data_IF_762050521944
#
_entry.id   IF_762050521944
#
_cell.length_a   1.000
_cell.length_b   1.000
_cell.length_c   1.000
_cell.angle_alpha   90.00
_cell.angle_beta   90.00
_cell.angle_gamma   90.00
#
_symmetry.space_group_name_H-M   'P 1'
#
loop_
_entity.id
_entity.type
_entity.pdbx_description
1 polymer ?
#
# COMPACT_ATOMS: atom_id res chain seq x y z
N UNK A 1 0.85 4.45 -20.04
CA UNK A 1 0.13 3.18 -20.19
C UNK A 1 -0.87 2.71 -19.26
N UNK A 2 -1.76 1.80 -19.02
CA UNK A 2 -2.54 1.28 -18.14
C UNK A 2 -1.91 -0.44 -17.64
N UNK A 3 -1.58 -0.62 -16.93
CA UNK A 3 -1.16 -2.11 -16.87
C UNK A 3 -2.15 -2.96 -16.03
N UNK A 4 -3.40 -3.04 -16.55
CA UNK A 4 -4.69 -3.71 -16.20
C UNK A 4 -4.09 -4.82 -14.76
N UNK A 5 -3.47 -5.63 -15.50
CA UNK A 5 -3.13 -6.71 -15.16
C UNK A 5 -2.38 -6.67 -13.05
N UNK A 6 -1.96 -5.38 -12.66
CA UNK A 6 -1.42 -4.82 -11.72
C UNK A 6 -2.75 -4.61 -10.98
N UNK A 7 -3.69 -4.27 -11.43
CA UNK A 7 -5.02 -3.74 -10.66
C UNK A 7 -5.56 -4.77 -9.62
N UNK A 8 -5.67 -6.09 -9.82
CA UNK A 8 -6.36 -6.82 -9.23
C UNK A 8 -4.99 -7.12 -8.20
N UNK A 9 -4.20 -7.48 -8.24
CA UNK A 9 -3.16 -7.67 -7.08
C UNK A 9 -3.09 -6.57 -6.11
N UNK A 10 -3.33 -5.41 -6.68
CA UNK A 10 -3.77 -4.26 -5.23
C UNK A 10 -5.14 -4.72 -4.39
N UNK A 11 -5.72 -4.95 -4.81
CA UNK A 11 -7.42 -5.44 -4.53
C UNK A 11 -6.66 -6.74 -3.28
N UNK A 12 -5.94 -8.11 -3.45
CA UNK A 12 -5.44 -8.85 -2.86
C UNK A 12 -4.88 -8.35 -1.77
N UNK A 13 -3.93 -7.63 -1.95
CA UNK A 13 -2.61 -6.85 -0.63
C UNK A 13 -3.69 -5.90 -0.32
N UNK A 14 -4.65 -5.00 -0.66
CA UNK A 14 -5.97 -4.56 0.03
C UNK A 14 -6.60 -5.28 1.42
N UNK A 15 -6.80 -6.43 0.98
CA UNK A 15 -7.64 -7.18 1.69
C UNK A 15 -7.09 -8.38 2.52
N UNK A 16 -5.75 -8.72 2.24
CA UNK A 16 -4.58 -9.19 3.21
C UNK A 16 -4.32 -7.97 4.19
N UNK A 17 -4.56 -6.76 4.16
CA UNK A 17 -4.01 -5.83 5.39
C UNK A 17 -5.17 -5.73 6.13
N UNK A 18 -6.58 -5.81 5.14
CA UNK A 18 -7.63 -5.89 6.38
C UNK A 18 -8.01 -7.21 7.00
N UNK A 19 -7.75 -8.17 6.48
CA UNK A 19 -7.50 -9.20 7.15
C UNK A 19 -6.58 -9.27 8.66
N UNK A 20 -5.23 -8.97 8.29
CA UNK A 20 -4.09 -8.78 9.70
C UNK A 20 -4.74 -7.57 10.41
N UNK A 21 -5.56 -6.87 10.08
CA UNK A 21 -6.01 -6.03 11.24
C UNK A 21 -7.74 -6.59 12.32
N UNK A 22 -8.47 -7.27 11.22
CA UNK A 22 -9.65 -7.38 11.86
C UNK A 22 -10.23 -9.45 11.86
N UNK A 23 -8.90 -9.89 11.10
CA UNK A 23 -9.42 -10.87 10.71
C UNK A 23 -8.21 -12.54 11.60
N UNK A 24 -7.72 -11.77 12.31
CA UNK A 24 -6.57 -12.58 12.32
C UNK A 24 -7.25 -14.02 13.37
N UNK A 25 -7.94 -13.75 14.00
CA UNK A 25 -9.15 -14.85 15.57
C UNK A 25 -10.26 -15.05 14.43
N UNK A 26 -10.54 -14.83 13.13
CA UNK A 26 -11.60 -15.53 12.42
C UNK A 26 -11.33 -16.42 11.47
N UNK A 27 -12.44 -17.57 11.69
CA UNK A 27 -12.12 -18.33 10.61
C UNK A 27 -12.46 -18.24 8.87
N UNK A 28 -11.66 -18.55 8.06
CA UNK A 28 -10.65 -19.53 8.26
C UNK A 28 -9.27 -18.76 8.12
N UNK A 29 -8.87 -17.68 8.77
CA UNK A 29 -7.91 -17.05 8.47
C UNK A 29 -6.97 -17.38 10.07
N UNK A 30 -7.78 -18.17 11.24
CA UNK A 30 -7.16 -18.30 12.32
C UNK A 30 -6.97 -19.94 12.04
N UNK A 31 -7.30 -20.63 11.28
CA UNK A 31 -6.65 -21.89 10.74
C UNK A 31 -5.12 -21.67 11.03
N UNK A 32 -4.48 -23.50 11.64
CA UNK A 32 -3.18 -23.19 11.95
C UNK A 32 -2.24 -23.35 10.98
N UNK A 33 -2.90 -23.76 9.88
CA UNK A 33 -2.21 -23.68 8.10
C UNK A 33 -2.33 -22.18 7.65
N UNK A 34 -3.76 -22.03 8.12
CA UNK A 34 -3.32 -20.39 7.34
C UNK A 34 -2.95 -19.46 7.96
N UNK A 35 -2.96 -19.11 9.50
CA UNK A 35 -2.71 -18.26 10.36
C UNK A 35 -1.16 -17.36 10.15
N UNK A 36 -0.09 -18.52 10.20
CA UNK A 36 1.09 -18.02 9.76
C UNK A 36 1.49 -16.64 8.50
N UNK A 37 0.67 -16.72 7.61
CA UNK A 37 0.64 -16.15 6.43
C UNK A 37 -0.27 -15.05 6.85
N UNK A 38 -1.60 -15.31 7.37
CA UNK A 38 -2.52 -13.99 7.39
C UNK A 38 -1.69 -12.63 8.46
N UNK A 39 -0.92 -13.18 9.47
CA UNK A 39 0.21 -12.89 10.62
C UNK A 39 0.77 -11.84 9.97
N UNK A 40 1.51 -11.99 8.56
CA UNK A 40 2.02 -11.07 7.61
C UNK A 40 1.58 -10.09 6.97
N UNK A 41 0.38 -10.13 6.88
CA UNK A 41 -0.25 -9.27 6.21
C UNK A 41 0.38 -7.53 6.22
N UNK A 42 0.94 -6.92 7.04
CA UNK A 42 0.86 -6.16 6.84
C UNK A 42 2.32 -5.70 5.97
N UNK A 43 2.92 -6.78 5.22
CA UNK A 43 4.16 -6.44 4.49
C UNK A 43 3.53 -6.00 2.90
N UNK A 44 1.60 -5.90 2.94
CA UNK A 44 1.28 -5.69 1.43
C UNK A 44 1.33 -4.20 1.36
N UNK A 45 1.89 -3.78 2.56
CA UNK A 45 2.00 -2.18 2.59
C UNK A 45 3.39 -1.92 1.89
N UNK A 46 4.48 -2.57 1.56
CA UNK A 46 5.64 -2.90 0.92
C UNK A 46 5.18 -2.82 -0.58
N UNK A 47 4.92 -3.63 -0.86
CA UNK A 47 3.99 -4.20 -2.23
C UNK A 47 3.47 -2.98 -2.81
N UNK A 48 2.29 -2.48 -2.11
CA UNK A 48 2.15 -0.81 -2.30
C UNK A 48 3.44 0.42 -2.93
N UNK A 49 4.30 0.30 -1.73
CA UNK A 49 5.27 1.27 -1.79
C UNK A 49 6.15 0.94 -3.38
N UNK A 50 6.64 -0.31 -3.74
CA UNK A 50 7.36 -0.64 -4.82
C UNK A 50 6.08 -0.74 -5.87
N UNK A 51 4.71 -0.77 -6.02
CA UNK A 51 4.31 -1.10 -7.11
C UNK A 51 4.31 0.51 -7.73
N UNK A 52 3.97 1.75 -6.40
CA UNK A 52 3.58 2.87 -6.60
C UNK A 52 5.41 3.36 -7.71
N UNK A 53 6.67 3.03 -7.05
CA UNK A 53 7.61 3.36 -7.36
C UNK A 53 7.97 3.13 -8.91
N UNK A 54 7.62 1.87 -9.32
CA UNK A 54 7.29 1.30 -10.42
C UNK A 54 6.40 2.00 -11.53
N UNK A 55 4.47 2.40 -10.95
CA UNK A 55 4.08 3.12 -11.72
C UNK A 55 4.44 4.49 -12.17
N UNK A 56 5.33 4.90 -11.37
CA UNK A 56 5.54 6.33 -11.63
C UNK A 56 6.47 6.09 -12.81
N UNK A 57 7.78 5.21 -12.97
CA UNK A 57 8.49 5.16 -13.79
C UNK A 57 7.56 5.40 -15.72
N UNK A 58 6.71 4.01 -15.14
CA UNK A 58 5.76 3.61 -16.27
C UNK A 58 4.82 4.66 -16.85
N UNK A 59 4.50 5.37 -16.31
CA UNK A 59 3.56 6.37 -16.48
C UNK A 59 4.26 7.72 -16.96
N UNK A 60 5.41 7.63 -16.74
CA UNK A 60 6.16 8.93 -16.61
C UNK A 60 7.73 8.94 -17.73
N UNK A 61 8.28 7.86 -17.93
CA UNK A 61 9.67 7.31 -18.65
C UNK A 61 9.34 8.33 -20.06
N UNK A 62 7.86 8.41 -20.43
CA UNK A 62 8.48 9.07 -21.98
C UNK A 62 8.22 10.55 -21.91
N UNK A 63 8.38 10.95 -20.73
CA UNK A 63 8.44 12.98 -21.06
C UNK A 63 9.50 12.98 -20.12
N UNK A 64 10.45 13.97 -21.18
CA UNK A 64 11.66 14.35 -21.01
C UNK A 64 11.61 15.41 -19.25
N UNK A 65 10.67 15.87 -18.77
CA UNK A 65 10.30 16.48 -17.76
C UNK A 65 9.20 16.23 -17.01
N UNK A 66 8.91 16.27 -15.63
CA UNK A 66 7.81 16.43 -15.09
C UNK A 66 7.72 17.65 -14.14
N UNK A 67 6.41 18.34 -14.56
CA UNK A 67 6.11 19.42 -13.92
C UNK A 67 5.90 19.09 -12.76
N UNK A 68 5.97 19.58 -11.82
CA UNK A 68 6.35 19.24 -9.99
C UNK A 68 4.55 20.00 -9.90
N UNK A 69 4.32 21.42 -10.03
CA UNK A 69 2.81 21.29 -9.34
C UNK A 69 1.64 20.62 -10.34
N UNK A 70 2.00 20.47 -11.32
CA UNK A 70 0.66 19.72 -12.08
C UNK A 70 0.79 18.33 -11.81
N UNK A 71 1.87 17.30 -11.10
CA UNK A 71 2.00 16.60 -11.02
C UNK A 71 1.17 16.27 -9.76
N UNK A 72 1.78 17.28 -8.87
CA UNK A 72 1.58 16.90 -7.49
C UNK A 72 -0.45 17.15 -7.27
N UNK A 73 -0.84 18.08 -8.25
CA UNK A 73 -2.22 18.36 -8.16
C UNK A 73 -2.82 17.21 -8.56
N UNK A 74 -2.58 16.25 -9.35
CA UNK A 74 -2.64 14.78 -9.93
C UNK A 74 -3.04 13.93 -9.02
N UNK A 75 -1.74 14.03 -8.38
CA UNK A 75 -1.56 12.99 -6.98
C UNK A 75 -2.12 13.10 -6.20
N UNK A 76 -2.60 14.32 -5.15
CA UNK A 76 -3.28 14.90 -3.98
C UNK A 76 -4.96 14.22 -4.60
N UNK A 77 -5.30 15.04 -6.14
CA UNK A 77 -6.51 14.55 -6.69
C UNK A 77 -7.05 13.12 -6.59
N UNK A 78 -6.03 12.14 -6.79
CA UNK A 78 -6.62 10.63 -6.76
C UNK A 78 -6.77 10.12 -5.22
N UNK A 79 -6.15 11.03 -4.30
CA UNK A 79 -6.07 10.31 -3.10
C UNK A 79 -6.65 10.84 -1.91
N UNK A 80 -6.41 12.58 -2.14
CA UNK A 80 -7.15 12.89 -0.62
C UNK A 80 -8.57 12.60 -0.39
N UNK A 81 -9.53 12.78 -1.55
CA UNK A 81 -10.84 12.70 -1.32
C UNK A 81 -11.28 11.92 -0.39
N UNK A 82 -10.95 10.58 -0.57
CA UNK A 82 -11.09 9.54 0.30
C UNK A 82 -10.58 9.29 1.42
N UNK A 83 -9.68 9.94 1.28
CA UNK A 83 -8.56 10.50 2.35
C UNK A 83 -9.39 10.98 3.54
N UNK A 84 -9.63 12.21 3.16
CA UNK A 84 -10.95 13.18 4.13
C UNK A 84 -11.86 12.60 4.53
N UNK A 85 -12.56 11.48 3.64
CA UNK A 85 -13.99 10.56 3.71
C UNK A 85 -13.84 9.60 4.74
N UNK A 86 -12.67 9.46 5.03
CA UNK A 86 -11.99 8.40 6.05
C UNK A 86 -12.26 9.09 7.17
N UNK A 87 -11.59 10.29 7.17
CA UNK A 87 -11.11 10.43 8.82
C UNK A 87 -12.59 11.58 8.98
N UNK A 88 -13.85 12.14 8.08
CA UNK A 88 -14.93 12.55 8.06
C UNK A 88 -15.67 11.37 9.05
N UNK A 89 -15.84 10.40 8.68
CA UNK A 89 -16.80 9.26 9.38
C UNK A 89 -16.15 8.75 10.39
N UNK A 90 -14.47 8.63 10.29
CA UNK A 90 -14.02 8.36 11.72
C UNK A 90 -14.20 9.93 12.25
N UNK A 91 -14.23 11.00 12.27
CA UNK A 91 -14.65 12.12 13.67
C UNK A 91 -15.85 11.90 13.87
N UNK A 92 -16.95 11.50 12.86
CA UNK A 92 -18.34 11.48 13.40
C UNK A 92 -18.65 10.01 14.32
N UNK A 93 -18.00 9.01 14.13
CA UNK A 93 -17.56 8.15 15.00
C UNK A 93 -17.43 7.99 16.22
N UNK A 94 -16.26 9.30 16.51
CA UNK A 94 -15.35 9.04 17.41
C UNK A 94 -16.48 10.59 18.68
N UNK A 95 -17.20 11.01 17.97
CA UNK A 95 -18.28 12.16 18.21
C UNK A 95 -19.33 11.62 18.50
N UNK A 96 -19.87 10.60 17.95
CA UNK A 96 -20.91 9.77 18.47
C UNK A 96 -20.87 9.08 19.56
N UNK A 97 -19.74 8.06 19.54
CA UNK A 97 -19.30 7.04 20.53
C UNK A 97 -18.82 7.14 21.59
N UNK A 98 -18.32 8.75 21.75
CA UNK A 98 -17.67 9.98 22.95
C UNK A 98 -16.61 9.00 23.00
N UNK A 99 -15.70 8.37 21.76
CA UNK A 99 -14.36 8.26 21.99
C UNK A 99 -13.32 9.64 21.96
N UNK A 100 -11.97 9.36 22.72
CA UNK A 100 -11.31 10.53 22.35
C UNK A 100 -10.65 10.60 21.00
N UNK A 101 -10.38 12.07 21.02
CA UNK A 101 -10.74 12.98 19.50
C UNK A 101 -9.69 14.11 19.78
N UNK A 102 -8.33 14.11 19.77
CA UNK A 102 -7.35 15.07 20.04
C UNK A 102 -7.73 16.29 18.60
N UNK A 103 -7.87 17.28 18.89
CA UNK A 103 -7.63 18.17 17.38
C UNK A 103 -6.49 18.62 17.11
N UNK A 104 -5.39 18.17 17.84
CA UNK A 104 -3.95 17.88 17.09
C UNK A 104 -3.56 16.43 16.40
N UNK A 105 -4.18 15.54 16.68
CA UNK A 105 -4.26 14.32 16.05
C UNK A 105 -4.96 14.39 14.56
N UNK A 106 -6.20 15.21 14.78
CA UNK A 106 -6.80 14.96 13.69
C UNK A 106 -5.94 16.11 12.38
N UNK A 107 -5.09 17.33 12.88
CA UNK A 107 -4.83 18.41 12.29
C UNK A 107 -3.66 17.78 11.47
N UNK A 108 -2.62 16.79 12.33
CA UNK A 108 -2.08 15.79 11.66
C UNK A 108 -1.90 14.97 10.78
N UNK A 109 -3.39 13.96 10.67
CA UNK A 109 -3.51 13.27 9.64
C UNK A 109 -4.57 14.29 8.27
N UNK A 110 -5.28 15.01 8.67
CA UNK A 110 -5.49 16.34 7.98
C UNK A 110 -4.71 16.76 6.68
N UNK A 111 -3.18 17.06 7.34
CA UNK A 111 -2.16 17.31 6.58
C UNK A 111 -1.03 16.26 6.29
N UNK A 112 -1.39 15.19 6.71
CA UNK A 112 -0.80 13.76 6.35
C UNK A 112 0.41 13.70 6.48
N UNK A 113 0.95 14.43 7.82
CA UNK A 113 2.28 14.61 8.49
C UNK A 113 2.01 13.66 9.81
N UNK A 114 1.50 13.23 10.34
CA UNK A 114 1.48 12.00 11.28
C UNK A 114 2.28 11.24 11.41
N UNK A 115 2.50 10.91 10.18
CA UNK A 115 4.04 9.85 10.23
C UNK A 115 5.29 10.39 10.34
N UNK A 116 5.53 11.52 10.34
CA UNK A 116 6.84 12.25 10.57
C UNK A 116 6.98 12.53 11.96
N UNK A 117 5.77 12.37 12.75
CA UNK A 117 5.82 12.49 14.35
C UNK A 117 5.59 11.03 15.14
N UNK A 118 7.08 10.47 15.20
CA UNK A 118 7.01 8.80 16.32
C UNK A 118 6.06 9.19 17.28
N UNK A 119 5.35 8.17 17.53
CA UNK A 119 4.25 8.17 18.31
C UNK A 119 2.77 9.02 17.84
N UNK A 120 2.77 9.56 16.65
CA UNK A 120 1.11 9.81 16.18
C UNK A 120 0.96 9.56 15.12
N UNK A 121 1.87 7.95 14.44
CA UNK A 121 1.63 7.55 13.05
C UNK A 121 -0.20 6.55 13.04
N UNK A 122 -0.46 6.63 14.39
CA UNK A 122 -1.54 6.02 14.10
C UNK A 122 -2.86 6.33 14.79
N UNK A 123 -2.59 7.80 15.33
CA UNK A 123 -3.60 8.49 15.99
C UNK A 123 -5.09 8.55 15.92
N UNK A 124 -4.80 8.52 14.62
CA UNK A 124 -6.64 8.87 14.03
C UNK A 124 -7.04 7.73 13.13
N UNK A 125 -6.89 7.63 11.80
CA UNK A 125 -6.77 6.73 11.00
C UNK A 125 -5.26 5.66 10.97
N UNK A 126 -5.29 4.43 11.55
CA UNK A 126 -3.98 3.64 12.02
C UNK A 126 -3.81 3.09 10.11
N UNK A 127 -4.34 3.05 9.40
CA UNK A 127 -3.41 2.56 8.03
C UNK A 127 -3.46 3.64 7.06
N UNK A 128 -3.59 4.99 7.76
CA UNK A 128 -3.43 6.55 7.03
C UNK A 128 -2.23 6.97 7.31
N UNK A 129 -0.87 5.64 7.98
CA UNK A 129 0.45 6.68 7.91
C UNK A 129 1.47 6.15 6.79
N UNK A 130 1.06 5.09 6.10
CA UNK A 130 0.93 4.46 4.70
C UNK A 130 1.31 5.58 3.87
N UNK A 131 -0.18 6.58 3.84
CA UNK A 131 -0.18 7.57 2.55
C UNK A 131 0.10 8.62 2.88
N UNK A 132 0.72 9.25 4.26
CA UNK A 132 1.64 9.96 4.73
C UNK A 132 2.68 9.23 3.96
N UNK A 133 3.56 8.39 3.95
CA UNK A 133 4.35 8.34 3.35
C UNK A 133 4.83 7.91 1.77
N UNK A 134 3.44 7.75 1.13
CA UNK A 134 3.34 7.58 -0.37
C UNK A 134 3.45 8.94 -0.67
N UNK A 135 2.49 10.31 0.18
CA UNK A 135 2.60 11.34 -0.12
C UNK A 135 3.92 11.94 -0.55
N UNK A 136 5.11 11.52 0.66
CA UNK A 136 6.34 11.95 0.73
C UNK A 136 7.33 11.26 -0.35
N UNK A 137 6.85 10.22 -1.64
CA UNK A 137 7.24 9.59 -2.61
C UNK A 137 6.74 10.59 -3.79
N UNK A 138 6.00 10.86 -3.79
CA UNK A 138 5.01 11.63 -4.57
C UNK A 138 5.80 12.93 -5.11
N UNK A 139 6.09 13.89 -3.82
CA UNK A 139 6.79 15.24 -3.30
C UNK A 139 8.55 14.72 -3.97
N UNK A 140 8.86 13.94 -3.59
CA UNK A 140 9.99 13.25 -4.21
C UNK A 140 10.38 12.59 -5.77
N UNK A 141 9.39 12.73 -5.89
CA UNK A 141 9.46 11.78 -7.54
C UNK A 141 9.94 12.75 -8.62
N UNK A 142 9.45 13.64 -8.39
CA UNK A 142 9.43 15.00 -10.07
C UNK A 142 11.06 15.35 -10.06
N UNK A 143 11.80 15.26 -8.43
CA UNK A 143 12.86 15.66 -8.31
C UNK A 143 14.06 14.80 -8.45
N UNK A 144 13.66 13.48 -8.62
CA UNK A 144 14.55 12.28 -8.44
C UNK A 144 14.50 12.19 -10.47
N UNK A 145 13.36 12.10 -10.63
CA UNK A 145 13.07 12.14 -12.27
C UNK A 145 14.20 12.66 -13.13
N UNK A 146 13.54 14.25 -13.04
CA UNK A 146 14.41 15.36 -13.31
C UNK A 146 15.56 15.61 -13.35
N UNK A 147 16.22 15.42 -12.31
CA UNK A 147 17.85 15.22 -12.07
C UNK A 147 18.23 13.78 -12.30
N UNK A 148 17.91 12.87 -12.27
CA UNK A 148 18.31 11.80 -12.56
C UNK A 148 17.95 10.80 -13.44
N UNK A 149 16.75 10.40 -13.06
CA UNK A 149 16.17 9.57 -14.15
C UNK A 149 16.13 9.79 -15.55
N UNK A 150 15.65 10.79 -15.98
CA UNK A 150 15.59 11.64 -17.40
C UNK A 150 17.36 11.60 -18.26
N UNK A 151 18.16 11.40 -17.56
CA UNK A 151 19.53 11.97 -17.72
C UNK A 151 20.11 10.58 -17.67
N UNK A 152 20.33 10.25 -16.16
CA UNK A 152 21.87 9.46 -16.19
C UNK A 152 21.18 7.70 -16.85
N UNK A 153 22.10 6.78 -17.15
CA UNK A 153 21.81 5.40 -17.71
C UNK A 153 21.59 4.64 -16.49
N UNK A 154 20.81 3.52 -16.55
CA UNK A 154 20.10 2.86 -15.78
C UNK A 154 21.15 1.80 -14.98
N UNK A 155 22.56 1.85 -15.09
CA UNK A 155 23.53 1.07 -15.08
C UNK A 155 24.08 2.09 -13.24
N UNK A 156 24.01 2.94 -13.68
CA UNK A 156 25.09 4.07 -12.95
C UNK A 156 24.00 4.46 -11.79
N UNK A 157 22.38 4.22 -11.99
CA UNK A 157 21.07 4.58 -11.26
C UNK A 157 21.23 3.42 -10.02
N UNK A 158 21.24 1.99 -10.51
CA UNK A 158 21.44 0.82 -10.16
C UNK A 158 22.34 0.81 -8.54
N UNK A 159 23.65 1.35 -8.90
CA UNK A 159 24.52 1.11 -7.67
C UNK A 159 24.18 2.04 -6.55
N UNK A 160 23.95 3.24 -6.48
CA UNK A 160 23.00 3.92 -5.47
C UNK A 160 21.96 4.26 -4.55
N UNK A 161 21.01 3.35 -5.76
CA UNK A 161 19.65 2.35 -5.38
C UNK A 161 19.79 1.32 -4.71
N UNK A 162 20.90 0.39 -5.12
CA UNK A 162 21.02 -0.73 -4.23
C UNK A 162 21.46 -0.31 -3.33
N UNK A 163 22.46 0.68 -3.08
CA UNK A 163 23.53 1.14 -1.97
C UNK A 163 22.50 1.25 -1.06
N UNK A 164 21.17 2.27 -0.96
CA UNK A 164 20.28 2.97 -0.16
C UNK A 164 19.24 1.55 0.31
N UNK A 165 19.01 0.83 -0.20
CA UNK A 165 18.28 -0.42 -0.22
C UNK A 165 19.20 -1.46 0.55
N UNK A 166 20.31 -1.78 0.72
CA UNK A 166 21.00 -2.78 1.64
C UNK A 166 21.45 -1.72 2.74
N UNK A 167 21.56 -0.55 3.09
CA UNK A 167 21.75 0.19 4.03
C UNK A 167 20.76 0.46 5.03
N UNK A 168 19.67 0.72 4.24
CA UNK A 168 18.16 0.25 4.82
C UNK A 168 17.52 -0.58 5.25
N UNK A 169 18.08 -1.58 5.07
CA UNK A 169 17.67 -2.96 5.47
C UNK A 169 18.78 -2.89 6.87
N UNK A 170 20.01 -2.67 6.47
CA UNK A 170 21.07 -2.45 7.57
C UNK A 170 20.49 -2.01 8.95
N UNK A 171 19.92 -0.50 8.89
CA UNK A 171 19.58 0.35 9.55
C UNK A 171 18.35 -0.37 10.37
N UNK A 172 17.87 -0.67 9.91
CA UNK A 172 16.21 -1.37 10.17
C UNK A 172 16.65 -2.28 11.15
N UNK A 173 17.24 -3.54 10.82
CA UNK A 173 17.54 -4.31 11.44
C UNK A 173 18.31 -4.48 12.84
N UNK A 174 19.28 -3.47 12.47
CA UNK A 174 19.99 -3.24 13.45
C UNK A 174 19.45 -1.96 14.80
N UNK A 175 18.22 -1.55 14.02
CA UNK A 175 16.97 -0.88 14.74
C UNK A 175 16.47 -1.74 15.76
N UNK A 176 15.89 -3.05 15.15
CA UNK A 176 14.86 -3.44 15.94
C UNK A 176 15.33 -4.85 16.84
N UNK A 177 16.79 -5.22 16.50
CA UNK A 177 17.99 -5.22 17.86
C UNK A 177 18.05 -4.88 18.68
N UNK A 178 18.16 -3.71 18.55
CA UNK A 178 18.95 -2.45 19.53
C UNK A 178 18.05 -2.48 20.81
N UNK A 179 18.74 -2.18 22.02
CA UNK A 179 18.20 -1.96 23.29
C UNK A 179 17.11 -0.48 23.02
N UNK A 180 17.50 0.09 21.98
CA UNK A 180 16.92 1.28 21.72
C UNK A 180 15.08 1.18 21.54
N UNK A 181 14.72 -0.25 20.64
CA UNK A 181 13.52 -0.21 20.58
C UNK A 181 12.62 -1.50 21.53
N UNK A 182 12.15 -1.25 21.92
CA UNK A 182 10.62 -1.25 23.03
C UNK A 182 9.97 -1.98 22.80
N UNK A 183 9.47 -2.71 21.63
CA UNK A 183 8.23 -3.50 21.20
C UNK A 183 7.03 -2.57 20.41
N UNK A 184 6.06 -3.11 20.12
CA UNK A 184 4.83 -2.71 19.58
C UNK A 184 3.80 -2.36 21.03
N UNK A 185 3.49 -1.46 21.41
CA UNK A 185 3.25 0.02 20.97
C UNK A 185 4.61 1.00 21.94
N UNK A 186 5.12 1.44 20.89
CA UNK A 186 6.38 2.43 21.24
C UNK A 186 6.79 3.23 20.07
N UNK A 187 7.29 4.34 20.56
CA UNK A 187 7.63 5.73 19.56
C UNK A 187 8.90 5.16 19.24
N UNK A 188 9.86 4.25 19.59
CA UNK A 188 10.89 3.13 18.93
C UNK A 188 10.43 2.65 18.10
N UNK A 189 9.22 1.81 17.87
CA UNK A 189 8.64 1.10 17.00
C UNK A 189 8.00 2.08 15.99
N UNK A 190 7.31 3.29 16.36
CA UNK A 190 6.37 4.09 14.91
C UNK A 190 7.82 4.95 14.17
N UNK A 191 8.99 4.80 15.02
CA UNK A 191 9.84 5.52 14.07
C UNK A 191 10.42 4.66 13.62
N UNK A 192 10.65 3.12 13.33
CA UNK A 192 11.12 2.11 12.43
C UNK A 192 10.13 1.62 11.37
N UNK A 193 8.87 1.79 11.71
CA UNK A 193 7.55 1.23 11.07
C UNK A 193 7.10 1.59 10.07
N UNK A 194 6.90 2.99 10.79
CA UNK A 194 6.21 4.26 10.31
C UNK A 194 6.65 5.47 9.26
N UNK A 195 7.87 5.78 10.20
CA UNK A 195 8.32 7.20 10.18
C UNK A 195 8.63 6.69 7.73
N UNK A 196 8.71 8.30 7.36
CA UNK A 196 8.59 7.87 5.67
C UNK A 196 10.10 7.43 5.17
N UNK A 197 10.80 8.08 5.91
CA UNK A 197 12.25 7.55 5.01
C UNK A 197 12.93 6.42 5.35
N UNK A 198 12.26 5.95 6.73
CA UNK A 198 12.64 4.26 6.62
C UNK A 198 12.16 3.42 5.28
N UNK A 199 10.91 3.88 4.08
CA UNK A 199 10.10 2.87 3.38
C UNK A 199 10.72 3.73 1.61
N UNK A 200 11.87 4.25 1.88
CA UNK A 200 12.22 5.23 0.87
C UNK A 200 12.85 4.00 0.06
N UNK A 201 13.76 3.38 0.48
CA UNK A 201 14.06 2.62 -0.13
C UNK A 201 13.38 1.61 -1.51
N UNK A 202 12.05 1.08 -0.97
CA UNK A 202 11.24 0.36 -1.54
C UNK A 202 10.55 1.33 -2.72
N UNK A 203 10.38 2.65 -2.70
CA UNK A 203 10.11 3.45 -3.67
C UNK A 203 11.07 3.45 -4.69
N UNK A 204 12.44 4.00 -4.52
CA UNK A 204 13.57 3.76 -4.97
C UNK A 204 13.77 2.21 -6.14
N UNK A 205 13.51 1.25 -5.38
CA UNK A 205 13.65 -0.30 -5.99
C UNK A 205 12.91 -0.34 -7.14
N UNK A 206 11.20 0.08 -6.81
CA UNK A 206 10.21 -0.13 -7.57
C UNK A 206 10.56 0.75 -9.16
N UNK A 207 11.05 2.03 -8.24
CA UNK A 207 11.50 3.15 -9.63
C UNK A 207 12.70 2.28 -10.27
N UNK A 208 13.36 1.93 -9.87
CA UNK A 208 14.81 0.97 -10.64
C UNK A 208 14.01 -0.23 -11.53
N UNK A 209 13.20 -0.65 -10.63
CA UNK A 209 12.45 -2.08 -11.69
C UNK A 209 11.79 -1.63 -12.47
N UNK A 210 10.85 -0.46 -12.41
CA UNK A 210 10.22 0.34 -13.34
C UNK A 210 10.88 1.04 -14.74
N UNK A 211 12.62 1.47 -14.44
CA UNK A 211 13.36 1.75 -15.20
C UNK A 211 14.17 0.38 -16.60
N UNK A 212 14.51 -0.61 -15.55
CA UNK A 212 14.69 -1.62 -16.32
C UNK A 212 13.63 -2.12 -17.02
N UNK A 213 12.43 -2.53 -16.38
CA UNK A 213 10.57 -2.84 -17.14
C UNK A 213 10.99 -1.99 -18.76
N UNK A 214 10.65 -0.57 -18.67
CA UNK A 214 10.47 0.01 -20.28
C UNK A 214 11.65 -0.01 -20.75
N UNK A 215 13.08 0.30 -20.45
CA UNK A 215 14.17 -0.19 -21.31
C UNK A 215 14.42 -1.37 -21.40
N UNK A 216 13.92 -2.50 -21.05
CA UNK A 216 14.19 -4.38 -21.44
C UNK A 216 12.99 -4.72 -21.74
N UNK A 217 11.78 -4.15 -22.04
CA UNK A 217 10.29 -4.91 -22.53
C UNK A 217 10.35 -4.89 -23.80
N UNK A 218 11.06 -6.08 -24.13
CA UNK A 218 10.48 -6.63 -25.45
C UNK A 218 8.88 -6.66 -26.03
N UNK A 219 8.83 -6.26 -26.94
CA UNK A 219 7.15 -6.84 -27.57
C UNK A 219 6.94 -8.03 -27.87
N UNK A 220 7.92 -9.21 -27.54
CA UNK A 220 7.58 -10.35 -27.33
C UNK A 220 6.34 -11.21 -26.75
N UNK A 221 5.42 -12.01 -27.20
CA UNK A 221 4.55 -12.52 -26.17
C UNK A 221 5.12 -13.70 -25.50
N UNK A 222 5.70 -13.44 -24.10
CA UNK A 222 5.75 -14.36 -22.92
C UNK A 222 4.71 -15.06 -22.16
N UNK A 223 4.86 -16.21 -22.32
CA UNK A 223 4.04 -16.30 -20.81
C UNK A 223 4.77 -16.61 -19.94
N UNK A 224 4.17 -15.57 -18.71
CA UNK A 224 5.05 -15.85 -17.28
C UNK A 224 4.09 -16.84 -16.06
N UNK A 225 3.15 -16.76 -16.44
CA UNK A 225 1.83 -17.44 -15.46
C UNK A 225 2.94 -19.00 -15.02
N UNK A 226 3.53 -19.20 -14.92
CA UNK A 226 4.62 -20.43 -14.32
C UNK A 226 5.10 -19.61 -12.89
N UNK A 227 6.02 -18.78 -13.88
CA UNK A 227 6.61 -18.01 -13.19
C UNK A 227 6.12 -17.00 -11.56
N UNK A 228 5.11 -16.69 -12.40
CA UNK A 228 4.09 -15.69 -11.42
C UNK A 228 3.82 -17.11 -9.91
N UNK A 229 3.62 -17.73 -10.49
CA UNK A 229 3.18 -19.03 -9.48
C UNK A 229 4.28 -19.81 -8.78
N UNK A 230 5.16 -19.81 -9.52
CA UNK A 230 6.35 -20.50 -8.51
C UNK A 230 6.92 -19.16 -7.85
N UNK A 231 6.63 -17.72 -7.77
CA UNK A 231 7.34 -16.40 -7.07
C UNK A 231 6.16 -16.54 -6.18
N UNK A 232 5.00 -17.45 -6.18
CA UNK A 232 4.38 -16.61 -5.19
C UNK A 232 3.71 -17.62 -4.33
N UNK A 233 4.22 -19.16 -4.76
CA UNK A 233 4.66 -20.33 -3.70
C UNK A 233 5.65 -19.64 -3.14
N UNK A 234 7.18 -19.22 -3.73
CA UNK A 234 8.18 -18.69 -3.10
C UNK A 234 7.75 -17.59 -1.68
N UNK A 235 6.87 -16.51 -1.99
CA UNK A 235 6.50 -15.67 -0.95
C UNK A 235 6.06 -16.61 0.22
N UNK A 236 4.65 -17.37 -0.48
CA UNK A 236 4.44 -17.98 0.48
C UNK A 236 5.03 -19.12 1.57
N UNK A 237 6.50 -19.81 1.26
CA UNK A 237 7.15 -20.47 1.99
C UNK A 237 7.71 -19.28 2.40
N UNK A 238 8.40 -18.64 1.81
CA UNK A 238 9.53 -17.26 3.00
C UNK A 238 8.48 -16.85 3.95
N UNK A 239 7.16 -16.61 4.08
CA UNK A 239 6.55 -15.78 4.48
C UNK A 239 6.10 -16.88 5.93
N UNK A 240 5.68 -18.22 5.40
CA UNK A 240 5.56 -19.43 6.25
C UNK A 240 6.81 -19.77 6.98
N UNK A 241 8.19 -19.93 7.06
CA UNK A 241 9.60 -20.47 7.40
C UNK A 241 10.04 -19.17 8.24
N UNK A 242 9.58 -18.02 8.01
CA UNK A 242 10.52 -16.87 8.39
C UNK A 242 10.08 -16.74 9.65
N UNK A 243 11.93 -17.02 10.58
CA UNK A 243 11.56 -16.89 12.01
C UNK A 243 12.42 -15.94 12.63
N UNK A 244 13.46 -15.17 11.45
CA UNK A 244 14.53 -14.48 12.39
C UNK A 244 14.35 -12.63 11.31
N UNK A 245 14.05 -12.58 10.41
CA UNK A 245 13.90 -11.33 9.47
C UNK A 245 12.79 -11.15 9.53
N UNK A 246 13.00 -9.48 9.50
CA UNK A 246 11.54 -8.46 9.59
C UNK A 246 11.57 -7.60 8.23
N UNK A 247 10.09 -7.89 7.32
CA UNK A 247 10.00 -7.50 6.07
C UNK A 247 9.08 -6.19 6.13
N UNK A 248 8.87 -6.15 6.99
CA UNK A 248 8.34 -4.76 6.73
C UNK A 248 8.96 -2.92 5.94
N UNK A 249 10.14 -3.21 6.54
CA UNK A 249 11.13 -1.90 5.80
C UNK A 249 11.58 -2.63 4.20
N UNK A 250 10.68 -3.08 3.87
CA UNK A 250 10.75 -3.53 2.04
C UNK A 250 12.59 -4.96 1.83
N UNK A 251 12.88 -5.68 2.58
CA UNK A 251 13.15 -7.02 2.56
C UNK A 251 12.76 -7.56 1.18
N UNK A 252 11.24 -7.75 1.50
CA UNK A 252 10.41 -8.59 0.20
C UNK A 252 10.39 -7.99 -1.21
N UNK A 253 11.36 -6.90 -1.14
CA UNK A 253 11.34 -6.14 -2.84
C UNK A 253 12.03 -7.40 -3.57
N UNK A 254 13.09 -8.23 -3.17
CA UNK A 254 13.22 -9.39 -4.03
C UNK A 254 12.61 -10.46 -3.99
N UNK A 255 11.57 -10.42 -4.15
CA UNK A 255 10.43 -11.34 -4.03
C UNK A 255 8.94 -10.78 -5.04
N UNK A 256 8.83 -9.84 -4.64
CA UNK A 256 7.79 -8.89 -5.22
C UNK A 256 8.26 -8.07 -6.07
N UNK A 257 9.65 -7.45 -6.75
CA UNK A 257 9.97 -7.05 -7.88
C UNK A 257 9.85 -8.18 -8.73
N UNK A 258 10.12 -9.23 -8.75
CA UNK A 258 10.51 -10.02 -9.72
C UNK A 258 9.14 -10.75 -10.06
N UNK A 259 8.17 -10.82 -9.13
CA UNK A 259 6.38 -10.95 -9.34
C UNK A 259 5.96 -9.47 -10.91
N UNK A 260 6.17 -8.25 -9.73
CA UNK A 260 5.48 -6.82 -10.65
C UNK A 260 6.28 -7.17 -12.01
N UNK A 261 7.37 -7.39 -12.21
CA UNK A 261 7.81 -7.62 -13.37
C UNK A 261 7.45 -8.85 -14.81
N UNK A 262 7.08 -9.94 -13.79
CA UNK A 262 6.33 -11.16 -14.40
C UNK A 262 4.89 -10.73 -14.83
N UNK A 263 4.19 -10.02 -13.39
CA UNK A 263 2.83 -10.15 -14.28
C UNK A 263 2.95 -8.35 -15.46
N UNK A 264 4.10 -7.48 -15.48
CA UNK A 264 3.87 -6.78 -15.58
C UNK A 264 4.38 -6.56 -17.81
N UNK A 265 4.62 -8.08 -17.68
CA UNK A 265 5.48 -8.82 -18.85
C UNK A 265 4.02 -9.57 -19.41
N UNK A 266 3.51 -10.25 -18.29
CA UNK A 266 2.58 -11.18 -18.94
C UNK A 266 1.90 -11.59 -20.09
N UNK A 267 1.49 -12.67 -20.49
CA UNK A 267 0.64 -12.22 -21.72
C UNK A 267 -0.47 -13.68 -22.07
N UNK A 268 -0.14 -14.58 -20.79
CA UNK A 268 -0.61 -15.64 -20.51
C UNK A 268 -2.09 -15.64 -19.80
N UNK A 269 -2.61 -16.61 -19.24
CA UNK A 269 -4.08 -16.59 -18.78
C UNK A 269 -4.15 -16.18 -17.77
N UNK A 270 -3.30 -15.57 -17.08
CA UNK A 270 -3.44 -15.44 -15.52
C UNK A 270 -3.67 -13.76 -15.84
N UNK A 271 -2.64 -12.79 -16.79
CA UNK A 271 -3.16 -11.85 -17.70
C UNK A 271 -4.86 -11.67 -18.12
N UNK A 272 -5.29 -12.33 -18.77
CA UNK A 272 -6.64 -12.91 -19.34
C UNK A 272 -7.46 -12.53 -18.37
N UNK A 273 -7.37 -13.74 -17.30
CA UNK A 273 -8.36 -13.90 -16.31
C UNK A 273 -8.29 -12.05 -15.62
N UNK A 274 -7.17 -11.36 -15.36
CA UNK A 274 -7.23 -9.78 -14.69
C UNK A 274 -7.65 -9.16 -15.18
N UNK A 275 -8.03 -9.18 -16.92
CA UNK A 275 -9.01 -8.23 -17.69
C UNK A 275 -10.28 -8.29 -17.72
N UNK A 276 -10.64 -9.49 -16.40
CA UNK A 276 -12.56 -9.26 -16.24
C UNK A 276 -13.25 -7.93 -15.70
N UNK A 277 -13.92 -7.97 -15.75
CA UNK A 277 -14.95 -6.83 -15.73
C UNK A 277 -14.88 -6.41 -14.46
N UNK A 278 -15.44 -7.25 -13.34
CA UNK A 278 -15.12 -7.41 -11.68
C UNK A 278 -13.58 -7.59 -11.70
N UNK A 279 -12.77 -7.83 -11.88
CA UNK A 279 -11.39 -7.83 -11.26
C UNK A 279 -10.41 -6.88 -11.30
N UNK A 280 -11.12 -6.01 -12.58
CA UNK A 280 -10.26 -4.49 -12.68
C UNK A 280 -11.30 -3.76 -11.52
N UNK A 281 -12.67 -3.80 -11.75
CA UNK A 281 -13.37 -3.15 -10.59
C UNK A 281 -12.71 -3.24 -9.11
N UNK A 282 -12.39 -4.96 -8.48
CA UNK A 282 -12.11 -4.77 -7.24
C UNK A 282 -10.47 -4.35 -7.49
N UNK A 283 -9.88 -3.88 -8.52
CA UNK A 283 -8.30 -3.32 -8.09
C UNK A 283 -8.17 -1.69 -8.26
N UNK A 284 -9.86 -1.14 -8.82
CA UNK A 284 -10.47 0.27 -8.89
C UNK A 284 -10.31 0.57 -7.45
N UNK A 285 -11.50 -0.18 -6.65
CA UNK A 285 -11.86 0.18 -5.25
C UNK A 285 -10.67 -0.17 -4.40
N UNK A 286 -9.50 -0.92 -4.63
CA UNK A 286 -8.68 -1.60 -3.47
C UNK A 286 -8.25 -0.14 -2.54
N UNK A 287 -8.17 1.10 -3.38
CA UNK A 287 -7.82 2.31 -2.68
C UNK A 287 -8.82 2.42 -1.62
N UNK A 288 -9.88 2.80 -1.72
CA UNK A 288 -11.35 2.82 -0.76
C UNK A 288 -11.55 1.56 -0.17
N UNK A 289 -10.67 0.29 -0.38
CA UNK A 289 -10.76 -0.52 0.98
C UNK A 289 -9.77 -0.49 1.64
N UNK A 290 -8.31 -0.19 1.19
CA UNK A 290 -7.46 0.11 2.13
C UNK A 290 -8.07 0.98 3.04
N UNK A 291 -8.18 2.33 2.76
CA UNK A 291 -8.28 3.81 4.02
C UNK A 291 -9.97 4.07 4.37
N UNK A 292 -10.90 3.16 3.60
CA UNK A 292 -12.00 2.94 4.56
C UNK A 292 -12.03 1.49 5.95
N UNK A 293 -11.01 1.04 5.89
CA UNK A 293 -11.30 0.02 6.98
C UNK A 293 -11.33 0.16 8.15
N UNK A 294 -10.73 1.22 8.91
CA UNK A 294 -11.09 1.98 9.97
C UNK A 294 -12.08 2.31 10.30
N UNK A 295 -12.65 3.13 9.33
CA UNK A 295 -13.96 4.15 9.60
C UNK A 295 -15.33 2.86 9.47
N UNK A 296 -15.02 2.15 8.76
CA UNK A 296 -16.19 1.38 7.78
C UNK A 296 -16.44 0.40 9.51
N UNK A 297 -14.73 -0.82 10.12
CA UNK A 297 -14.70 -1.42 11.17
C UNK A 297 -15.33 -1.10 12.61
N UNK A 298 -15.31 0.05 12.41
CA UNK A 298 -15.32 0.89 13.90
C UNK A 298 -16.73 1.08 13.66
N UNK A 299 -17.56 1.70 13.35
CA UNK A 299 -19.27 1.97 12.76
C UNK A 299 -20.01 0.41 12.92
N UNK A 300 -19.74 -0.41 12.09
CA UNK A 300 -20.42 -1.65 11.93
C UNK A 300 -19.97 -2.23 13.21
N UNK A 301 -18.76 -2.79 13.54
CA UNK A 301 -18.55 -3.09 15.12
C UNK A 301 -19.54 -2.68 16.30
N UNK A 302 -19.48 -1.80 16.32
CA UNK A 302 -20.22 -0.78 17.39
C UNK A 302 -21.68 -1.19 16.85
N UNK A 303 -22.04 -0.50 15.86
CA UNK A 303 -23.94 -0.74 15.46
C UNK A 303 -24.35 -2.61 15.66
N UNK A 304 -23.44 -3.51 15.54
CA UNK A 304 -23.63 -4.77 15.91
C UNK A 304 -23.46 -5.12 17.42
N UNK A 305 -22.68 -4.67 17.93
CA UNK A 305 -22.35 -4.65 19.47
C UNK A 305 -24.18 -4.19 20.03
N UNK A 306 -24.25 -2.80 19.70
CA UNK A 306 -25.75 -2.97 20.26
C UNK A 306 -27.07 -2.92 19.81
N UNK A 307 -26.77 -3.76 18.34
CA UNK A 307 -27.92 -5.01 18.31
C UNK A 307 -27.57 -6.46 19.38
N UNK A 308 -27.16 -6.58 19.87
CA UNK A 308 -26.61 -7.24 20.90
C UNK A 308 -25.89 -9.18 19.78
N UNK A 309 -25.29 -8.52 18.77
CA UNK A 309 -24.53 -9.36 18.37
C UNK A 309 -23.22 -9.83 18.49
N UNK A 310 -23.32 -10.75 19.46
CA UNK A 310 -21.81 -11.04 20.09
C UNK A 310 -20.58 -11.99 18.90
N UNK A 311 -21.15 -12.52 18.09
CA UNK A 311 -20.31 -13.13 16.94
C UNK A 311 -19.26 -12.48 16.52
N UNK A 312 -17.79 -12.76 16.94
CA UNK A 312 -16.82 -11.62 16.13
C UNK A 312 -16.66 -12.03 14.45
N UNK A 313 -17.25 -13.32 14.30
CA UNK A 313 -17.07 -13.93 13.02
C UNK A 313 -18.27 -13.02 11.92
N UNK A 314 -19.54 -12.81 12.69
CA UNK A 314 -20.21 -12.15 11.96
C UNK A 314 -20.00 -10.53 12.00
N UNK A 315 -19.32 -9.91 13.01
CA UNK A 315 -18.75 -8.81 12.75
C UNK A 315 -17.84 -8.78 11.96
N UNK A 316 -16.78 -9.63 11.68
CA UNK A 316 -16.40 -9.47 10.74
C UNK A 316 -16.33 -9.77 9.01
N UNK A 317 -17.45 -10.34 8.79
CA UNK A 317 -18.05 -10.49 7.34
C UNK A 317 -18.30 -9.64 6.90
N UNK A 318 -19.95 -9.07 8.02
CA UNK A 318 -20.59 -8.15 7.82
C UNK A 318 -19.69 -6.77 7.16
N UNK A 319 -18.73 -6.63 8.58
CA UNK A 319 -17.44 -5.21 7.97
C UNK A 319 -17.34 -5.39 7.27
N UNK A 320 -17.03 -6.76 6.53
CA UNK A 320 -15.85 -6.67 4.98
C UNK A 320 -16.84 -6.41 4.04
N UNK A 321 -18.34 -6.98 4.11
CA UNK A 321 -19.11 -6.63 2.52
C UNK A 321 -19.52 -5.38 2.96
N UNK A 322 -19.44 -4.37 3.87
CA UNK A 322 -19.91 -3.31 4.05
C UNK A 322 -18.67 -2.49 3.16
N UNK A 323 -17.38 -2.47 3.93
CA UNK A 323 -16.41 -1.98 3.28
C UNK A 323 -16.47 -2.14 1.58
N UNK A 324 -16.60 -3.32 1.30
CA UNK A 324 -16.30 -3.61 -0.19
C UNK A 324 -17.60 -2.41 -1.08
N UNK A 325 -18.62 -2.54 -0.26
CA UNK A 325 -19.50 -1.93 -1.17
C UNK A 325 -19.60 -0.31 -0.87
N UNK A 326 -19.29 -0.13 0.22
CA UNK A 326 -18.93 1.58 0.49
C UNK A 326 -18.00 1.79 -0.19
N UNK A 327 -16.30 1.20 -0.79
CA UNK A 327 -15.45 1.77 -1.03
C UNK A 327 -15.92 1.54 -3.13
N UNK A 328 -16.80 0.59 -3.42
CA UNK A 328 -17.54 0.68 -4.68
C UNK A 328 -18.58 2.11 -4.83
N UNK A 329 -19.25 2.18 -3.68
CA UNK A 329 -19.72 3.70 -3.89
C UNK A 329 -18.38 4.72 -3.77
N UNK A 330 -18.20 4.75 -3.11
CA UNK A 330 -16.74 6.01 -2.91
C UNK A 330 -16.30 6.24 -4.34
N UNK A 331 -15.86 5.03 -4.70
CA UNK A 331 -14.92 5.14 -6.34
C UNK A 331 -16.21 5.75 -7.56
N UNK A 332 -17.31 5.17 -7.29
CA UNK A 332 -18.48 5.61 -8.37
C UNK A 332 -19.02 7.17 -8.15
N UNK A 333 -18.88 7.72 -6.55
CA UNK A 333 -19.58 8.71 -6.70
C UNK A 333 -18.56 10.15 -6.49
N UNK A 334 -17.05 9.67 -5.36
CA UNK A 334 -16.02 10.68 -5.42
C UNK A 334 -15.24 10.59 -5.80
N UNK A 335 -14.34 9.17 -6.28
CA UNK A 335 -13.08 9.28 -6.87
C UNK A 335 -13.55 8.94 -8.57
N UNK A 336 -13.94 8.94 -8.91
CA UNK A 336 -13.92 8.88 -10.54
C UNK A 336 -14.49 9.97 -11.24
N UNK A 337 -15.42 10.78 -10.14
CA UNK A 337 -15.81 12.12 -10.82
C UNK A 337 -14.91 12.95 -10.58
N UNK A 338 -13.97 13.08 -9.25
CA UNK A 338 -13.26 13.90 -8.92
C UNK A 338 -12.14 13.77 -10.01
N UNK A 339 -11.38 12.26 -10.22
CA UNK A 339 -10.64 12.66 -10.93
C UNK A 339 -10.74 13.24 -12.38
N UNK A 340 -12.16 12.75 -13.16
CA UNK A 340 -12.31 13.32 -14.16
C UNK A 340 -12.35 15.22 -14.58
N UNK A 341 -13.04 15.42 -13.12
CA UNK A 341 -12.74 17.51 -12.91
C UNK A 341 -11.32 17.63 -13.07
N UNK A 342 -10.61 17.05 -12.50
CA UNK A 342 -9.43 17.77 -12.29
C UNK A 342 -8.41 17.46 -13.75
N UNK A 343 -8.32 16.12 -14.43
CA UNK A 343 -8.01 16.45 -15.45
C UNK A 343 -8.33 17.91 -16.87
N UNK A 344 -9.56 18.15 -16.06
CA UNK A 344 -10.07 19.28 -17.25
C UNK A 344 -9.39 20.89 -16.92
N UNK A 345 -8.76 20.70 -15.38
CA UNK A 345 -8.38 22.38 -15.11
C UNK A 345 -6.80 22.19 -14.78
#
# INVERSE_FOLDING_TARGET
MRIDQLTFSRFIAAIAVVIYHYGLEIYPFNASILQPLFKQGNIAVSYFFLLSGFIMIIAYHQYNKVDFLAYIKNRFARIYPVYVLALVILFFFKTYYHRPSELGDLFLNINMIQSWLPGKALSYNYPAWSIAVEFFFYALFPVIFNRYYSKISLKKLAIPILSIFIVSQIIFHLGIFSTYYQGYPSVSHELLFYFPPMHLSEFLIGNLAGLYFVKNSTRASINFDMWILLLGILLIVILYTNTYFNFHNGLLALVFIPIILCISANKGHLTNLSKYKPFIFLGEISYGVYILQNPIFAWTRAILKDCNITSETTKFYTSLVLLILVAGLSYQFIEAPLRKAIKKL
#
